data_IF_583371741220
#
_entry.id   IF_583371741220
#
_cell.length_a   1.000
_cell.length_b   1.000
_cell.length_c   1.000
_cell.angle_alpha   90.00
_cell.angle_beta   90.00
_cell.angle_gamma   90.00
#
_symmetry.space_group_name_H-M   'P 1'
#
loop_
_entity.id
_entity.type
_entity.pdbx_description
1 polymer ?
#
# COMPACT_ATOMS: atom_id res chain seq x y z
N UNK A 1 56.93 12.33 -19.35
CA UNK A 1 55.71 12.86 -18.63
C UNK A 1 54.24 13.33 -20.03
N UNK A 2 53.79 12.91 -20.08
CA UNK A 2 52.57 12.45 -21.34
C UNK A 2 51.41 13.38 -21.08
N UNK A 3 50.69 14.17 -21.20
CA UNK A 3 49.89 14.96 -20.70
C UNK A 3 48.77 14.41 -21.64
N UNK A 4 47.58 13.80 -21.27
CA UNK A 4 46.59 12.90 -21.64
C UNK A 4 45.52 14.68 -21.32
N UNK A 5 45.48 14.91 -22.73
CA UNK A 5 43.43 15.71 -22.74
C UNK A 5 43.09 14.83 -23.00
N UNK A 6 41.78 14.76 -21.95
CA UNK A 6 40.44 14.13 -22.09
C UNK A 6 39.55 15.55 -22.62
N UNK A 7 39.04 15.17 -24.08
CA UNK A 7 38.53 16.04 -24.40
C UNK A 7 36.75 15.35 -24.13
N UNK A 8 36.00 15.98 -23.38
CA UNK A 8 34.56 15.85 -23.05
C UNK A 8 34.11 16.14 -24.07
N UNK A 9 32.96 14.99 -24.75
CA UNK A 9 32.27 16.28 -25.93
C UNK A 9 30.79 15.86 -25.20
N UNK A 10 30.23 17.30 -24.74
CA UNK A 10 28.85 17.08 -24.25
C UNK A 10 27.92 17.36 -25.62
N UNK A 11 26.98 16.07 -25.67
CA UNK A 11 26.31 16.08 -26.49
C UNK A 11 24.81 16.79 -25.99
N UNK A 12 24.69 18.17 -26.22
CA UNK A 12 23.78 18.76 -26.25
C UNK A 12 22.04 18.02 -27.10
N UNK A 13 21.80 17.23 -26.64
CA UNK A 13 20.53 16.58 -27.27
C UNK A 13 19.11 17.58 -27.14
N UNK A 14 18.85 18.46 -28.20
CA UNK A 14 17.92 19.15 -29.00
C UNK A 14 17.14 18.39 -28.26
N UNK A 15 16.15 18.35 -27.25
CA UNK A 15 14.55 18.09 -27.48
C UNK A 15 13.98 18.77 -28.46
N UNK A 16 13.22 18.20 -29.34
CA UNK A 16 12.54 19.30 -30.11
C UNK A 16 11.35 19.55 -29.28
N UNK A 17 10.86 20.61 -29.01
CA UNK A 17 9.94 20.92 -28.53
C UNK A 17 8.59 20.57 -29.38
N UNK A 18 8.06 20.08 -29.00
CA UNK A 18 6.38 19.33 -29.83
C UNK A 18 5.69 20.53 -29.32
N UNK A 19 4.95 21.22 -30.55
CA UNK A 19 4.12 22.11 -30.28
C UNK A 19 3.25 21.51 -29.82
N UNK A 20 2.89 22.00 -28.09
CA UNK A 20 1.37 21.59 -27.19
C UNK A 20 0.53 22.72 -28.68
N UNK A 21 -0.20 22.03 -28.94
CA UNK A 21 -1.57 22.62 -29.73
C UNK A 21 -2.49 22.24 -29.12
N UNK A 22 -3.34 22.54 -27.81
CA UNK A 22 -3.53 22.77 -27.17
C UNK A 22 -4.76 22.63 -26.21
N UNK A 23 -5.86 23.54 -26.37
CA UNK A 23 -6.29 24.68 -25.36
C UNK A 23 -5.75 24.26 -24.04
N UNK A 24 -5.39 24.50 -23.33
CA UNK A 24 -5.21 24.18 -21.75
C UNK A 24 -6.46 23.65 -20.96
N UNK A 25 -6.22 22.15 -21.37
CA UNK A 25 -7.67 21.62 -20.53
C UNK A 25 -7.66 21.96 -19.34
N UNK A 26 -8.39 22.67 -18.92
CA UNK A 26 -8.63 23.37 -17.24
C UNK A 26 -8.53 21.60 -17.05
N UNK A 27 -7.56 21.13 -15.89
CA UNK A 27 -7.25 20.02 -14.95
C UNK A 27 -9.09 20.17 -14.21
N UNK A 28 -9.72 19.49 -14.38
CA UNK A 28 -10.85 19.00 -13.35
C UNK A 28 -10.74 17.65 -12.58
N UNK A 29 -10.13 17.77 -11.52
CA UNK A 29 -9.48 16.90 -10.85
C UNK A 29 -10.54 16.49 -10.34
N UNK A 30 -11.58 17.05 -10.32
CA UNK A 30 -13.23 16.34 -9.67
C UNK A 30 -14.51 16.33 -10.39
N UNK A 31 -13.76 16.42 -11.86
CA UNK A 31 -14.82 15.54 -12.54
C UNK A 31 -14.23 14.05 -13.22
N UNK A 32 -14.98 13.07 -13.11
CA UNK A 32 -15.71 12.12 -13.51
C UNK A 32 -14.89 11.59 -14.80
N UNK A 33 -13.34 10.84 -15.29
CA UNK A 33 -12.60 10.71 -16.26
C UNK A 33 -11.51 11.42 -16.44
N UNK A 34 -11.25 12.40 -15.31
CA UNK A 34 -10.65 13.78 -15.59
C UNK A 34 -9.12 12.89 -14.88
N UNK A 35 -9.20 11.67 -14.97
CA UNK A 35 -7.74 11.13 -14.02
C UNK A 35 -7.51 11.87 -12.46
N UNK A 36 -8.25 12.49 -12.03
CA UNK A 36 -7.72 12.77 -10.35
C UNK A 36 -8.77 13.79 -10.40
N UNK A 37 -9.56 13.18 -8.94
CA UNK A 37 -8.52 12.15 -8.10
C UNK A 37 -9.42 11.15 -9.08
N UNK A 38 -8.74 9.53 -8.60
CA UNK A 38 -8.88 8.41 -9.41
C UNK A 38 -9.98 7.70 -8.61
N UNK A 39 -10.05 7.73 -7.16
CA UNK A 39 -11.31 7.99 -6.61
C UNK A 39 -11.85 8.76 -5.73
N UNK A 40 -13.14 8.89 -6.08
CA UNK A 40 -13.90 10.38 -5.38
C UNK A 40 -14.00 9.63 -3.22
N UNK A 41 -13.46 10.23 -2.78
CA UNK A 41 -13.89 10.33 -1.42
C UNK A 41 -12.44 11.09 -0.52
N UNK A 42 -12.65 10.86 0.88
CA UNK A 42 -11.56 11.21 1.72
C UNK A 42 -10.81 9.48 1.88
N UNK A 43 -9.94 9.49 1.47
CA UNK A 43 -8.58 8.41 1.87
C UNK A 43 -6.89 8.84 1.71
N UNK A 44 -6.76 8.10 2.89
CA UNK A 44 -5.29 8.37 2.80
C UNK A 44 -4.95 7.54 2.97
N UNK A 45 -3.45 7.08 2.88
CA UNK A 45 -2.36 5.92 3.11
C UNK A 45 -3.15 5.03 1.81
N UNK A 46 -3.14 5.69 0.75
CA UNK A 46 -3.43 4.12 -0.39
C UNK A 46 -2.17 3.49 -0.73
N UNK A 47 -2.34 2.10 -1.05
CA UNK A 47 -1.49 1.15 -1.71
C UNK A 47 -1.91 0.82 -2.87
N UNK A 48 -1.48 0.67 -3.54
CA UNK A 48 -1.88 -0.17 -5.30
C UNK A 48 -0.91 -0.86 -5.84
N UNK A 49 -1.78 -1.97 -6.25
CA UNK A 49 -0.91 -3.04 -6.38
C UNK A 49 -1.76 -3.58 -7.78
N UNK A 50 -1.07 -4.48 -8.35
CA UNK A 50 -1.33 -5.46 -9.66
C UNK A 50 -1.34 -6.82 -9.55
N UNK A 51 -2.28 -7.83 -9.86
CA UNK A 51 -2.09 -8.71 -9.50
C UNK A 51 -2.60 -9.68 -10.66
N UNK A 52 -2.34 -10.25 -11.23
CA UNK A 52 -2.70 -10.77 -13.02
C UNK A 52 -3.00 -9.39 -13.69
N UNK A 53 -4.23 -9.18 -14.24
CA UNK A 53 -4.84 -8.47 -15.27
C UNK A 53 -5.27 -6.85 -14.38
N UNK A 54 -5.22 -7.32 -12.94
CA UNK A 54 -6.19 -6.04 -12.36
C UNK A 54 -5.78 -5.49 -10.88
N UNK A 55 -6.14 -4.12 -11.60
CA UNK A 55 -5.27 -3.50 -10.32
C UNK A 55 -6.03 -3.29 -9.02
N UNK A 56 -5.62 -2.87 -8.04
CA UNK A 56 -6.57 -3.11 -6.71
C UNK A 56 -5.87 -1.69 -6.09
N UNK A 57 -7.04 -0.89 -5.25
CA UNK A 57 -6.40 -0.07 -4.20
C UNK A 57 -7.07 -0.57 -3.45
N UNK A 58 -5.96 -0.41 -1.91
CA UNK A 58 -6.63 -0.28 -1.28
C UNK A 58 -6.19 0.60 0.02
N UNK A 59 -7.01 1.53 0.73
CA UNK A 59 -6.82 2.50 1.77
C UNK A 59 -7.56 3.02 3.03
N UNK A 60 -7.27 4.04 3.41
CA UNK A 60 -7.64 4.13 5.21
C UNK A 60 -8.65 4.37 5.14
N UNK A 61 -9.67 3.72 6.03
CA UNK A 61 -11.42 3.80 5.77
C UNK A 61 -11.68 4.75 7.17
N UNK A 62 -11.03 5.51 7.79
CA UNK A 62 -11.19 5.99 8.84
C UNK A 62 -12.02 7.77 8.61
N UNK A 63 -12.22 7.78 7.42
CA UNK A 63 -12.80 9.16 6.79
C UNK A 63 -14.28 9.39 6.60
N UNK A 64 -14.98 10.11 6.12
CA UNK A 64 -16.34 10.87 5.86
C UNK A 64 -16.60 9.86 4.06
N UNK A 65 -17.61 9.58 3.67
CA UNK A 65 -17.96 9.32 2.67
C UNK A 65 -18.05 7.81 2.05
N UNK A 66 -17.61 7.82 1.25
CA UNK A 66 -16.57 6.35 0.85
C UNK A 66 -15.65 6.24 1.56
N UNK A 67 -14.82 6.80 2.48
CA UNK A 67 -14.10 6.65 2.71
C UNK A 67 -13.86 5.72 4.82
N UNK A 68 -15.45 6.07 4.69
CA UNK A 68 -16.18 5.80 5.84
C UNK A 68 -16.79 3.88 6.06
N UNK A 69 -16.60 3.67 7.05
CA UNK A 69 -17.07 2.36 7.10
C UNK A 69 -16.45 0.97 7.18
N UNK A 70 -17.21 -0.52 6.81
CA UNK A 70 -16.13 -1.69 7.08
C UNK A 70 -15.02 -1.18 5.70
N UNK A 71 -13.89 -2.48 5.88
CA UNK A 71 -12.84 -2.61 4.99
C UNK A 71 -13.68 -2.68 3.53
N UNK A 72 -13.01 -1.99 2.58
CA UNK A 72 -13.31 -2.11 1.19
C UNK A 72 -11.83 -1.92 0.44
N UNK A 73 -12.31 -2.39 -0.76
CA UNK A 73 -10.99 -2.10 -1.97
C UNK A 73 -11.80 -1.41 -3.37
N UNK A 74 -10.93 -1.16 -4.07
CA UNK A 74 -11.37 -1.37 -5.48
C UNK A 74 -10.51 -1.71 -6.38
N UNK A 75 -11.11 -1.91 -7.28
CA UNK A 75 -10.20 -2.80 -8.57
C UNK A 75 -11.04 -2.26 -9.75
N UNK A 76 -9.51 -2.18 -10.88
CA UNK A 76 -9.74 -2.12 -12.62
C UNK A 76 -9.04 -2.89 -12.86
N UNK A 77 -9.59 -2.89 -14.34
CA UNK A 77 -8.88 -3.53 -15.41
C UNK A 77 -8.06 -2.87 -16.20
N UNK A 78 -8.41 -1.60 -16.09
CA UNK A 78 -8.01 -0.38 -17.19
C UNK A 78 -7.15 0.60 -16.22
N UNK A 79 -7.19 1.17 -15.14
CA UNK A 79 -6.96 2.24 -14.61
C UNK A 79 -7.68 3.08 -14.44
N UNK A 80 -8.95 3.05 -14.97
CA UNK A 80 -10.04 4.42 -15.86
C UNK A 80 -11.49 3.84 -14.65
N UNK A 81 -11.71 3.15 -15.14
CA UNK A 81 -13.18 2.58 -14.49
C UNK A 81 -12.85 1.85 -13.25
N UNK A 82 -13.30 2.63 -12.08
CA UNK A 82 -13.05 1.90 -10.54
C UNK A 82 -14.21 1.11 -9.88
N UNK A 83 -14.25 -0.11 -9.81
CA UNK A 83 -15.23 -1.06 -8.89
C UNK A 83 -14.98 -0.87 -7.53
N UNK A 84 -15.80 -0.76 -6.72
CA UNK A 84 -15.80 -0.54 -5.18
C UNK A 84 -16.28 -2.28 -4.76
N UNK A 85 -15.58 -2.47 -3.74
CA UNK A 85 -15.60 -3.86 -3.45
C UNK A 85 -15.99 -4.27 -2.02
N UNK A 86 -16.68 -4.73 -1.27
CA UNK A 86 -16.70 -4.91 0.37
C UNK A 86 -15.79 -5.89 0.66
N UNK A 87 -14.88 -5.73 1.59
CA UNK A 87 -14.17 -6.54 2.02
C UNK A 87 -15.09 -7.71 3.54
N UNK A 88 -14.56 -8.57 3.84
CA UNK A 88 -15.15 -9.96 4.24
C UNK A 88 -14.86 -9.39 6.59
N UNK A 89 -13.28 -8.68 6.33
CA UNK A 89 -12.70 -8.53 7.41
C UNK A 89 -11.89 -6.99 7.43
N UNK A 90 -11.00 -6.61 8.20
CA UNK A 90 -11.90 -6.74 9.53
C UNK A 90 -13.12 -5.85 9.67
N UNK A 91 -14.37 -6.66 10.41
CA UNK A 91 -15.88 -5.41 10.93
C UNK A 91 -15.47 -4.08 11.57
N UNK A 92 -14.78 -3.43 11.03
CA UNK A 92 -14.19 -2.20 11.46
C UNK A 92 -14.72 -1.15 10.87
N UNK A 93 -14.63 0.43 11.16
CA UNK A 93 -14.74 1.66 10.84
C UNK A 93 -13.34 2.10 10.14
N UNK A 94 -12.58 1.45 10.88
CA UNK A 94 -10.82 2.02 11.00
C UNK A 94 -10.16 1.00 10.82
N UNK A 95 -9.81 1.45 9.58
CA UNK A 95 -8.63 0.53 8.60
C UNK A 95 -7.59 1.62 8.16
N UNK A 96 -6.34 1.51 9.16
CA UNK A 96 -5.32 2.46 8.71
C UNK A 96 -4.34 2.12 7.51
N UNK A 97 -3.42 2.29 6.75
CA UNK A 97 -2.21 2.49 6.17
C UNK A 97 -2.34 0.77 5.71
N UNK A 98 -2.91 0.36 4.54
CA UNK A 98 -2.92 -1.38 4.58
C UNK A 98 -2.42 -1.31 3.67
N UNK A 99 -1.94 -2.85 3.69
CA UNK A 99 -0.82 -3.31 2.46
C UNK A 99 -1.37 -4.48 2.22
N UNK A 100 -0.75 -4.99 0.76
CA UNK A 100 -0.95 -6.79 0.63
C UNK A 100 -0.04 -6.51 -0.39
N UNK A 101 0.18 -8.09 0.15
CA UNK A 101 1.29 -8.53 -1.37
C UNK A 101 0.99 -10.44 -1.50
N UNK A 102 1.46 -10.90 -2.77
CA UNK A 102 1.53 -12.11 -2.71
C UNK A 102 2.00 -12.99 -2.23
N UNK A 103 2.47 -14.16 -1.47
CA UNK A 103 3.44 -14.72 -1.00
C UNK A 103 3.55 -15.62 -2.29
N UNK A 104 4.09 -15.64 -3.25
CA UNK A 104 4.68 -17.09 -4.09
C UNK A 104 4.88 -18.84 -3.34
N UNK A 105 5.32 -18.42 -2.00
CA UNK A 105 5.79 -20.05 -1.47
C UNK A 105 4.42 -20.63 -1.27
N UNK A 106 3.42 -20.56 -1.11
CA UNK A 106 1.61 -20.90 -1.27
C UNK A 106 1.15 -20.00 -1.98
N UNK A 107 1.42 -19.28 -2.63
CA UNK A 107 0.09 -18.71 -3.47
C UNK A 107 -0.52 -17.42 -2.79
N UNK A 108 -1.07 -17.60 -2.25
CA UNK A 108 -1.97 -17.02 -1.10
C UNK A 108 -1.52 -15.93 -1.21
N UNK A 109 -2.63 -14.39 -0.43
CA UNK A 109 -2.66 -12.99 -0.73
C UNK A 109 -2.48 -12.90 0.94
N UNK A 110 -2.08 -11.72 1.30
CA UNK A 110 -2.09 -11.33 3.15
C UNK A 110 -2.18 -9.92 2.70
N UNK A 111 -3.17 -8.99 3.90
CA UNK A 111 -3.16 -8.73 3.91
C UNK A 111 -3.38 -7.84 4.78
N UNK A 112 -2.15 -6.50 5.06
CA UNK A 112 -1.94 -6.33 6.41
C UNK A 112 -2.69 -4.55 7.15
N UNK A 113 -2.88 -4.40 8.47
CA UNK A 113 -3.77 -3.22 8.08
C UNK A 113 -2.92 -2.73 9.63
N UNK A 114 -3.19 -1.44 10.17
CA UNK A 114 -3.27 -1.33 11.41
C UNK A 114 -4.93 -0.44 11.95
N UNK A 115 -5.02 -1.21 13.20
CA UNK A 115 -6.23 -0.67 13.98
C UNK A 115 -5.89 -0.66 15.61
N UNK A 116 -6.39 0.07 16.35
CA UNK A 116 -6.11 1.61 15.94
C UNK A 116 -4.51 1.89 16.43
N UNK A 117 -4.17 1.50 16.22
CA UNK A 117 -2.59 1.60 16.60
C UNK A 117 -1.82 -0.13 16.92
N UNK A 118 -2.07 -1.23 16.09
CA UNK A 118 -2.01 -2.68 15.92
C UNK A 118 -1.72 -3.11 14.95
N UNK A 119 -0.66 -3.30 14.42
CA UNK A 119 -1.21 -4.58 13.47
C UNK A 119 -1.56 -5.34 13.11
N UNK A 120 -2.13 -6.01 11.86
CA UNK A 120 -3.02 -6.97 12.06
C UNK A 120 -2.59 -8.06 10.46
N UNK A 121 -2.92 -8.86 10.57
CA UNK A 121 -2.07 -9.65 8.96
C UNK A 121 -3.51 -10.87 8.89
N UNK A 122 -4.08 -10.46 7.47
CA UNK A 122 -4.94 -11.41 7.40
C UNK A 122 -4.70 -12.38 5.90
N UNK A 123 -4.91 -13.72 5.80
CA UNK A 123 -4.55 -14.39 4.83
C UNK A 123 -5.84 -14.57 4.01
N UNK A 124 -6.20 -14.62 2.49
CA UNK A 124 -6.92 -15.16 1.37
C UNK A 124 -6.39 -15.63 0.65
N UNK A 125 -7.40 -16.69 -0.59
CA UNK A 125 -7.27 -16.86 -1.72
C UNK A 125 -7.22 -16.01 -2.83
N UNK A 126 -7.68 -15.02 -2.36
CA UNK A 126 -7.16 -13.83 -3.74
C UNK A 126 -7.32 -12.62 -2.99
N UNK A 127 -6.79 -11.42 -3.77
CA UNK A 127 -6.78 -10.46 -3.36
C UNK A 127 -7.52 -9.53 -2.82
N UNK A 128 -9.17 -10.09 -2.49
CA UNK A 128 -10.28 -9.79 -2.45
C UNK A 128 -10.75 -10.42 -1.16
N UNK A 129 -9.89 -11.58 -1.14
CA UNK A 129 -10.18 -12.17 0.37
C UNK A 129 -10.96 -13.29 -0.17
N UNK A 130 -12.10 -14.37 0.35
CA UNK A 130 -12.10 -14.17 1.84
C UNK A 130 -10.73 -13.50 2.96
N UNK A 131 -10.99 -12.95 3.54
CA UNK A 131 -9.51 -12.67 4.62
C UNK A 131 -9.70 -12.95 5.85
N UNK A 132 -8.65 -13.90 6.63
CA UNK A 132 -9.18 -14.64 8.06
C UNK A 132 -7.67 -14.38 8.33
N UNK A 133 -7.43 -13.73 9.98
CA UNK A 133 -6.68 -13.69 10.92
C UNK A 133 -5.65 -14.40 10.75
N UNK A 134 -4.32 -14.56 10.60
CA UNK A 134 -3.25 -15.36 10.45
C UNK A 134 -3.14 -16.21 11.83
N UNK A 135 -3.03 -15.53 12.68
CA UNK A 135 -3.04 -15.54 14.04
C UNK A 135 -4.38 -16.38 14.59
N UNK A 136 -5.64 -16.67 13.67
CA UNK A 136 -6.52 -17.79 14.05
C UNK A 136 -7.79 -16.37 14.73
N UNK A 137 -7.62 -15.92 15.30
CA UNK A 137 -8.68 -14.90 15.96
C UNK A 137 -8.77 -13.44 15.77
N UNK A 138 -9.68 -13.32 14.86
CA UNK A 138 -9.72 -12.00 14.33
C UNK A 138 -9.30 -10.78 14.99
N UNK A 139 -9.22 -10.72 16.25
CA UNK A 139 -8.65 -9.54 17.21
C UNK A 139 -6.92 -9.37 17.04
N UNK A 140 -6.08 -11.04 17.11
CA UNK A 140 -5.01 -10.69 16.91
C UNK A 140 -4.29 -9.95 16.51
N UNK A 141 -2.99 -9.74 17.14
CA UNK A 141 -2.56 -8.57 16.65
C UNK A 141 -1.23 -9.39 16.26
N UNK A 142 -0.50 -8.68 15.41
CA UNK A 142 0.70 -9.34 14.92
C UNK A 142 2.49 -8.98 15.68
N UNK A 143 2.32 -7.68 16.26
CA UNK A 143 3.07 -7.23 17.55
C UNK A 143 2.99 -7.61 18.55
N UNK A 144 2.23 -8.47 19.37
CA UNK A 144 1.64 -8.13 20.79
C UNK A 144 2.82 -7.60 21.81
N UNK A 145 2.50 -7.07 23.08
CA UNK A 145 2.88 -6.16 23.77
C UNK A 145 3.81 -7.17 25.15
N UNK A 146 3.50 -8.59 24.26
CA UNK A 146 5.12 -9.52 25.22
C UNK A 146 6.50 -9.03 24.39
N UNK A 147 6.27 -8.60 23.05
CA UNK A 147 7.80 -8.31 22.63
C UNK A 147 8.20 -7.40 22.56
N UNK A 148 6.69 -5.86 22.96
CA UNK A 148 7.26 -4.59 23.04
C UNK A 148 6.32 -4.09 23.62
N UNK A 149 6.46 -3.85 25.17
CA UNK A 149 5.66 -3.26 25.90
C UNK A 149 5.16 -2.02 25.58
N UNK A 150 3.53 -1.94 25.34
CA UNK A 150 2.71 -0.93 24.69
C UNK A 150 3.52 -0.18 23.45
N UNK A 151 3.52 -1.25 22.83
CA UNK A 151 3.90 -1.24 21.30
C UNK A 151 2.95 -0.74 20.41
N UNK A 152 3.09 0.80 20.07
CA UNK A 152 2.36 1.17 19.09
C UNK A 152 2.62 0.82 17.72
N UNK A 153 2.35 0.08 16.42
CA UNK A 153 2.69 -0.48 15.66
C UNK A 153 1.46 0.46 14.36
N UNK A 154 2.30 0.96 13.75
CA UNK A 154 1.62 1.94 12.92
C UNK A 154 2.00 1.80 11.06
N UNK A 155 1.02 2.04 9.95
CA UNK A 155 1.84 2.09 8.67
C UNK A 155 2.75 1.13 8.31
N UNK A 156 2.42 0.02 8.42
CA UNK A 156 3.05 -1.70 8.09
C UNK A 156 3.26 -1.77 6.64
N UNK A 157 4.16 -2.06 6.47
CA UNK A 157 4.55 -2.36 4.81
C UNK A 157 4.83 -3.39 4.51
N UNK A 158 4.89 -4.19 3.93
CA UNK A 158 5.51 -5.76 3.29
C UNK A 158 7.01 -5.59 2.32
N UNK A 159 7.82 -6.45 2.60
CA UNK A 159 8.92 -6.26 1.12
C UNK A 159 9.63 -7.60 1.10
N UNK A 160 9.60 -7.63 -0.39
CA UNK A 160 10.11 -8.98 -0.42
C UNK A 160 12.08 -9.04 -1.03
N UNK A 161 12.28 -10.04 -0.31
CA UNK A 161 14.01 -9.55 -1.01
C UNK A 161 14.40 -10.42 -1.97
N UNK A 162 15.26 -10.43 -3.11
CA UNK A 162 15.71 -11.38 -4.12
C UNK A 162 15.98 -12.65 -3.21
N UNK A 163 16.37 -12.93 -2.00
CA UNK A 163 16.61 -14.04 -1.78
C UNK A 163 14.84 -15.22 -1.37
N UNK A 164 14.08 -14.41 -1.69
CA UNK A 164 12.89 -14.92 -1.26
C UNK A 164 12.32 -14.70 -0.21
N UNK A 165 13.30 -14.12 0.58
CA UNK A 165 12.28 -13.78 2.36
C UNK A 165 11.22 -12.46 2.10
N UNK A 166 10.88 -12.39 3.24
CA UNK A 166 9.48 -11.29 3.71
C UNK A 166 10.02 -10.46 4.22
N UNK A 167 10.12 -9.64 4.42
CA UNK A 167 10.23 -8.85 5.78
C UNK A 167 9.02 -7.74 5.66
N UNK A 168 8.76 -7.46 7.04
CA UNK A 168 7.87 -5.98 7.77
C UNK A 168 8.59 -5.02 7.89
N UNK A 169 8.18 -3.68 7.70
CA UNK A 169 8.18 -2.72 8.24
C UNK A 169 7.05 -1.64 9.00
N UNK A 170 7.41 -1.60 10.25
CA UNK A 170 6.17 -0.77 10.64
C UNK A 170 6.50 0.72 11.14
N UNK A 171 6.05 1.62 11.57
CA UNK A 171 6.40 2.81 12.10
C UNK A 171 5.56 3.17 13.78
N UNK A 172 5.89 3.72 14.27
CA UNK A 172 5.17 4.20 15.86
C UNK A 172 5.11 5.54 16.06
N UNK A 173 4.21 6.11 16.63
CA UNK A 173 4.42 7.45 17.13
C UNK A 173 5.08 8.12 18.29
N UNK A 174 5.54 9.17 18.06
CA UNK A 174 6.22 9.92 19.00
C UNK A 174 7.53 9.35 19.60
N UNK A 175 8.46 10.38 20.19
CA UNK A 175 9.75 10.51 20.18
C UNK A 175 10.05 10.11 22.02
N UNK A 176 9.94 8.40 21.86
CA UNK A 176 9.88 7.90 23.14
C UNK A 176 11.52 7.06 22.90
N UNK A 177 12.60 7.13 23.83
CA UNK A 177 13.93 6.45 23.92
C UNK A 177 13.04 4.85 23.51
N UNK A 178 14.06 4.50 22.48
CA UNK A 178 13.59 2.57 22.40
C UNK A 178 12.32 2.81 21.54
N UNK A 179 11.71 3.43 20.84
CA UNK A 179 10.65 3.44 19.49
C UNK A 179 11.10 4.30 18.32
N UNK A 180 10.44 3.64 17.16
CA UNK A 180 10.67 4.48 16.16
C UNK A 180 10.55 3.33 14.85
N UNK A 181 11.14 3.41 13.75
CA UNK A 181 10.86 2.25 12.61
C UNK A 181 11.30 0.88 13.11
N UNK A 182 10.39 0.24 13.26
CA UNK A 182 10.56 -1.69 13.75
C UNK A 182 10.54 -2.21 12.23
N UNK A 183 11.06 -3.11 12.21
CA UNK A 183 11.10 -4.39 11.51
C UNK A 183 10.95 -5.49 11.47
N UNK A 184 11.31 -6.50 10.90
CA UNK A 184 11.00 -7.86 11.46
C UNK A 184 11.01 -8.84 10.20
N UNK A 185 11.88 -9.92 10.08
CA UNK A 185 11.60 -10.88 9.43
C UNK A 185 10.16 -11.91 9.54
N UNK A 186 9.21 -11.93 8.25
CA UNK A 186 8.30 -13.03 8.50
C UNK A 186 8.59 -14.53 8.02
N UNK A 187 8.29 -15.40 8.87
CA UNK A 187 8.27 -16.64 8.73
C UNK A 187 7.58 -17.19 7.05
N UNK A 188 8.21 -18.38 6.56
CA UNK A 188 7.80 -18.75 5.45
C UNK A 188 6.26 -18.81 5.24
N UNK A 189 5.21 -18.78 6.32
CA UNK A 189 3.56 -19.01 6.17
C UNK A 189 3.44 -17.36 6.22
N UNK A 190 4.08 -16.66 6.39
CA UNK A 190 3.87 -15.05 6.93
C UNK A 190 3.49 -15.04 8.70
#
# INVERSE_FOLDING_TARGET
MVNKNIIVTLFVTAAAAVPQTGAAQKAAYNTPGAGNPILPGYFADPTIKKFGDTYYIYATTDGSGAGFGPAQLWCSKDFKNWTLMPMNWPDSHWIWAPDVMQNEADGKYYYLYCQPCKLHLGVGDTPRGPWKNVLGESEAVLVPDRFVKNAITLDGQTFRDDDGSVYMYWGTWGIYKGFGCGAGKLNPDM
#
